data_IF_131530805854
#
_entry.id   IF_131530805854
#
_cell.length_a   1.000
_cell.length_b   1.000
_cell.length_c   1.000
_cell.angle_alpha   90.00
_cell.angle_beta   90.00
_cell.angle_gamma   90.00
#
_symmetry.space_group_name_H-M   'P 1'
#
loop_
_entity.id
_entity.type
_entity.pdbx_description
1 polymer ?
#
# COMPACT_ATOMS: atom_id res chain seq x y z
N UNK A 1 -4.05 29.46 -5.79
CA UNK A 1 -3.97 28.84 -4.62
C UNK A 1 -2.01 28.93 -4.97
N UNK A 2 -2.12 28.79 -2.96
CA UNK A 2 -0.33 28.98 -2.80
C UNK A 2 -0.24 27.13 -3.20
N UNK A 3 1.49 27.17 -3.85
CA UNK A 3 1.89 26.22 -4.44
C UNK A 3 2.32 25.88 -3.08
N UNK A 4 1.77 24.34 -2.81
CA UNK A 4 2.63 23.62 -1.83
C UNK A 4 4.06 22.30 -1.92
N UNK A 5 4.50 22.72 -0.94
CA UNK A 5 5.98 22.07 -1.57
C UNK A 5 6.49 21.02 -0.77
N UNK A 6 6.57 20.30 -1.12
CA UNK A 6 6.95 19.09 -0.50
C UNK A 6 8.07 18.15 -0.58
N UNK A 7 8.92 17.35 0.11
CA UNK A 7 10.02 16.85 0.33
C UNK A 7 9.73 15.06 -0.16
N UNK A 8 10.93 14.40 -0.26
CA UNK A 8 11.01 13.30 -0.41
C UNK A 8 12.30 12.51 -0.17
N UNK A 9 11.84 11.64 1.32
CA UNK A 9 12.64 10.94 2.24
C UNK A 9 12.69 9.23 1.43
N UNK A 10 14.24 9.18 0.97
CA UNK A 10 14.14 7.41 0.28
C UNK A 10 13.76 7.98 -0.74
N UNK A 11 15.20 7.35 -1.50
CA UNK A 11 15.99 7.10 -2.92
C UNK A 11 15.88 6.04 -3.71
N UNK A 12 15.16 5.28 -3.05
CA UNK A 12 14.91 4.23 -4.12
C UNK A 12 13.55 4.09 -4.80
N UNK A 13 13.32 3.09 -5.46
CA UNK A 13 12.22 2.54 -6.06
C UNK A 13 10.95 4.07 -5.82
N UNK A 14 10.53 3.76 -4.76
CA UNK A 14 9.23 4.47 -4.31
C UNK A 14 9.41 5.62 -3.87
N UNK A 15 10.21 5.98 -3.60
CA UNK A 15 10.82 7.72 -3.79
C UNK A 15 10.63 8.26 -5.68
N UNK A 16 10.94 7.24 -6.07
CA UNK A 16 11.52 7.96 -7.90
C UNK A 16 10.06 8.06 -8.37
N UNK A 17 8.87 6.89 -7.47
CA UNK A 17 7.51 6.58 -8.22
C UNK A 17 6.83 7.62 -7.48
N UNK A 18 7.19 8.08 -6.10
CA UNK A 18 6.35 9.51 -5.41
C UNK A 18 6.87 10.76 -6.42
N UNK A 19 7.88 11.01 -6.98
CA UNK A 19 8.40 11.97 -7.60
C UNK A 19 7.65 12.24 -8.68
N UNK A 20 7.49 11.20 -9.31
CA UNK A 20 6.86 11.45 -10.64
C UNK A 20 5.33 11.32 -10.75
N UNK A 21 4.43 10.87 -9.33
CA UNK A 21 3.40 11.37 -9.42
C UNK A 21 3.17 12.55 -9.03
N UNK A 22 3.94 12.82 -8.03
CA UNK A 22 3.62 14.85 -7.57
C UNK A 22 3.71 15.67 -8.60
N UNK A 23 4.65 15.64 -9.39
CA UNK A 23 5.08 15.91 -10.99
C UNK A 23 3.05 16.04 -11.70
N UNK A 24 2.75 15.29 -11.34
CA UNK A 24 1.38 15.02 -12.63
C UNK A 24 0.42 15.87 -11.35
N UNK A 25 0.46 16.49 -9.88
CA UNK A 25 -0.52 16.80 -9.49
C UNK A 25 -0.49 18.36 -9.75
N UNK A 26 -1.62 19.11 -9.65
CA UNK A 26 -1.60 20.61 -9.79
C UNK A 26 -1.34 20.95 -8.25
N UNK A 27 -0.65 22.38 -8.81
CA UNK A 27 -0.24 23.34 -7.34
C UNK A 27 0.64 22.51 -6.25
N UNK A 28 1.50 21.43 -6.69
CA UNK A 28 2.40 20.98 -5.84
C UNK A 28 3.77 20.64 -6.60
N UNK A 29 4.76 21.20 -5.73
CA UNK A 29 6.11 21.02 -6.26
C UNK A 29 6.89 19.96 -5.16
N UNK A 30 7.52 19.23 -5.47
CA UNK A 30 8.66 18.47 -4.99
C UNK A 30 10.06 19.48 -4.70
N UNK A 31 10.14 20.09 -3.63
CA UNK A 31 11.47 21.08 -3.48
C UNK A 31 13.03 20.33 -2.64
N UNK A 32 12.45 19.22 -2.04
CA UNK A 32 13.75 18.94 -1.89
C UNK A 32 13.51 17.38 -1.75
N UNK A 33 14.60 16.38 -1.33
CA UNK A 33 14.87 15.00 -1.38
C UNK A 33 16.27 14.87 -0.07
N UNK A 34 15.64 14.20 0.86
CA UNK A 34 16.59 13.67 1.76
C UNK A 34 16.58 11.92 1.35
N UNK A 35 17.90 11.48 1.46
CA UNK A 35 18.31 10.15 1.42
C UNK A 35 19.84 10.14 2.04
N UNK A 36 20.03 8.82 2.43
CA UNK A 36 21.92 8.74 3.21
C UNK A 36 22.76 8.57 2.37
N UNK A 37 22.27 7.88 1.26
CA UNK A 37 23.43 7.94 -0.02
C UNK A 37 23.04 9.50 -0.94
N UNK A 38 24.46 10.38 -0.50
CA UNK A 38 24.34 11.60 -1.43
C UNK A 38 24.25 11.87 -2.83
N UNK A 39 25.35 10.71 -3.00
CA UNK A 39 25.38 10.85 -4.94
C UNK A 39 24.23 10.28 -5.11
N UNK A 40 23.64 8.77 -4.74
CA UNK A 40 22.43 8.62 -5.59
C UNK A 40 21.06 10.19 -5.42
N UNK A 41 20.96 10.32 -3.99
CA UNK A 41 20.02 11.56 -3.70
C UNK A 41 20.02 13.16 -4.61
N UNK A 42 21.45 12.76 -5.17
CA UNK A 42 21.85 13.92 -6.11
C UNK A 42 21.48 13.88 -7.90
N UNK A 43 21.57 12.46 -7.74
CA UNK A 43 21.36 12.21 -9.10
C UNK A 43 19.70 11.70 -9.26
N UNK A 44 18.97 11.61 -8.44
CA UNK A 44 17.73 11.23 -8.11
C UNK A 44 17.21 13.15 -8.58
N UNK A 45 17.77 13.89 -8.02
CA UNK A 45 17.08 15.03 -8.17
C UNK A 45 17.71 15.51 -9.32
N UNK A 46 18.60 15.73 -9.80
CA UNK A 46 18.80 15.99 -11.42
C UNK A 46 18.24 15.50 -12.29
N UNK A 47 17.70 14.10 -12.18
CA UNK A 47 16.37 13.65 -13.19
C UNK A 47 15.40 14.46 -13.15
N UNK A 48 14.75 14.74 -11.54
CA UNK A 48 13.71 16.08 -11.49
C UNK A 48 14.18 17.10 -11.01
N UNK A 49 14.80 17.99 -11.48
CA UNK A 49 15.59 19.17 -11.49
C UNK A 49 15.08 19.78 -9.97
N UNK A 50 15.86 19.16 -9.06
CA UNK A 50 15.53 19.38 -7.84
C UNK A 50 16.49 19.37 -6.75
N UNK A 51 17.20 20.64 -6.10
CA UNK A 51 18.71 21.17 -5.96
C UNK A 51 18.85 20.92 -4.66
N UNK A 52 17.63 21.14 -4.07
CA UNK A 52 17.87 20.69 -2.77
C UNK A 52 17.88 19.41 -2.23
N UNK A 53 19.25 19.18 -1.90
CA UNK A 53 19.78 17.39 -0.97
C UNK A 53 19.84 17.45 -0.16
N UNK A 54 19.82 16.54 1.31
CA UNK A 54 19.71 16.35 2.46
C UNK A 54 20.54 14.89 2.77
N UNK A 55 21.36 14.78 3.29
CA UNK A 55 21.49 13.65 4.14
C UNK A 55 21.18 13.28 5.16
N UNK A 56 20.60 13.97 5.69
CA UNK A 56 19.78 14.11 6.93
C UNK A 56 18.19 14.35 6.88
N UNK A 57 17.43 13.97 7.05
CA UNK A 57 15.98 14.68 6.28
C UNK A 57 15.58 15.59 7.59
N UNK A 58 16.56 15.18 8.89
CA UNK A 58 16.05 16.37 9.75
C UNK A 58 16.27 17.93 9.32
N UNK A 59 17.08 17.92 8.52
CA UNK A 59 17.51 19.18 8.27
C UNK A 59 16.39 20.20 7.38
N UNK A 60 16.14 19.00 6.49
CA UNK A 60 14.52 19.34 5.45
C UNK A 60 13.32 20.04 6.19
N UNK A 61 13.18 18.98 7.80
CA UNK A 61 12.20 19.37 8.34
C UNK A 61 12.46 20.58 9.15
N UNK A 62 13.56 21.15 9.07
CA UNK A 62 13.96 22.73 9.70
C UNK A 62 13.40 23.81 9.12
N UNK A 63 13.34 23.41 7.53
CA UNK A 63 12.76 24.29 6.66
C UNK A 63 11.37 24.95 6.40
N UNK A 64 10.92 25.82 7.08
CA UNK A 64 9.53 26.21 6.82
C UNK A 64 8.67 26.40 5.64
N UNK A 65 9.68 26.52 4.74
CA UNK A 65 8.94 26.35 3.52
C UNK A 65 8.51 25.08 2.70
N UNK A 66 8.67 23.76 3.56
CA UNK A 66 8.27 22.80 3.29
C UNK A 66 6.79 22.43 3.94
N UNK A 67 5.89 22.36 3.15
CA UNK A 67 4.54 22.19 3.79
C UNK A 67 4.12 20.71 4.39
N UNK A 68 4.66 19.72 3.53
CA UNK A 68 4.52 18.18 3.39
C UNK A 68 5.74 17.49 3.44
N UNK A 69 5.59 16.01 3.61
CA UNK A 69 6.93 15.05 3.02
C UNK A 69 5.96 13.67 2.82
N UNK A 70 6.90 13.19 2.16
CA UNK A 70 6.68 11.83 1.87
C UNK A 70 7.72 10.91 2.08
N UNK A 71 7.80 9.51 3.00
CA UNK A 71 8.52 8.84 3.36
C UNK A 71 8.06 7.62 2.88
N UNK A 72 9.57 7.41 1.96
CA UNK A 72 10.03 6.29 0.87
C UNK A 72 10.69 5.41 1.17
N UNK A 73 11.29 5.49 2.68
CA UNK A 73 12.31 4.60 3.24
C UNK A 73 11.70 3.11 3.83
N UNK A 74 13.15 2.02 3.97
CA UNK A 74 12.51 1.20 4.66
C UNK A 74 11.77 1.18 5.67
N UNK A 75 10.41 0.12 6.18
CA UNK A 75 9.67 -0.08 6.78
C UNK A 75 10.26 0.78 8.42
N UNK A 76 11.40 -0.01 8.97
CA UNK A 76 11.60 0.57 10.30
C UNK A 76 11.91 1.75 10.68
N UNK A 77 12.07 2.98 9.26
CA UNK A 77 12.50 4.16 9.49
C UNK A 77 10.77 5.07 9.89
N UNK A 78 9.75 4.42 8.94
CA UNK A 78 8.82 4.84 8.74
C UNK A 78 8.19 5.45 9.86
N UNK A 79 8.10 4.82 11.49
CA UNK A 79 7.15 5.28 12.68
C UNK A 79 8.65 6.70 13.33
N UNK A 80 9.93 6.58 12.76
CA UNK A 80 10.39 7.85 13.66
C UNK A 80 10.49 9.13 12.60
N UNK A 81 10.46 8.57 11.54
CA UNK A 81 10.23 9.79 10.15
C UNK A 81 8.76 10.35 10.25
N UNK A 82 8.29 9.79 10.50
CA UNK A 82 6.45 10.18 10.26
C UNK A 82 6.43 10.97 11.86
N UNK A 83 6.70 10.42 12.87
CA UNK A 83 6.64 11.25 14.36
C UNK A 83 7.62 12.85 14.20
N UNK A 84 8.72 12.47 13.39
CA UNK A 84 10.05 14.09 13.52
C UNK A 84 8.93 14.62 12.70
N UNK A 85 7.91 14.37 11.54
CA UNK A 85 7.87 15.30 10.49
C UNK A 85 6.30 15.77 11.17
N UNK A 86 5.63 14.87 12.05
CA UNK A 86 4.06 16.02 12.89
C UNK A 86 5.01 16.37 13.78
N UNK A 87 5.19 16.60 14.59
CA UNK A 87 6.06 16.87 15.84
C UNK A 87 6.73 18.57 15.21
N UNK A 88 7.13 18.45 13.80
CA UNK A 88 7.93 19.49 13.12
C UNK A 88 6.72 20.24 12.16
N UNK A 89 5.49 20.57 12.50
CA UNK A 89 4.16 20.54 11.65
C UNK A 89 3.99 20.81 10.25
N UNK A 90 4.71 19.03 9.91
CA UNK A 90 4.55 18.82 8.69
C UNK A 90 3.37 18.26 8.68
N UNK A 91 2.61 18.17 7.13
CA UNK A 91 1.33 16.86 6.72
C UNK A 91 2.96 16.00 5.99
N UNK A 92 2.04 14.58 6.39
CA UNK A 92 3.32 12.98 6.01
C UNK A 92 1.96 12.27 5.26
N UNK A 93 2.82 12.03 4.00
CA UNK A 93 2.52 10.98 3.08
C UNK A 93 3.10 9.83 3.49
N UNK A 94 3.21 8.68 4.24
CA UNK A 94 3.81 7.62 4.28
C UNK A 94 3.92 6.04 3.64
N UNK A 95 4.91 5.97 3.08
CA UNK A 95 4.45 4.58 2.69
C UNK A 95 4.34 3.36 3.58
N UNK A 96 3.58 2.38 3.30
CA UNK A 96 2.58 1.30 3.85
C UNK A 96 3.68 0.09 3.86
N UNK A 97 3.79 -0.69 5.01
CA UNK A 97 3.08 -0.13 5.98
C UNK A 97 3.56 1.12 7.16
N UNK A 98 2.56 1.15 7.83
CA UNK A 98 2.83 2.93 8.43
C UNK A 98 3.75 2.62 9.17
N UNK A 99 4.17 1.55 10.06
CA UNK A 99 4.84 1.13 10.84
C UNK A 99 5.38 -0.50 10.88
N UNK A 100 6.20 -0.76 12.04
CA UNK A 100 6.19 -2.37 12.11
C UNK A 100 5.43 -2.83 13.34
N UNK A 101 4.78 -1.92 14.04
CA UNK A 101 4.31 -2.54 15.32
C UNK A 101 2.44 -1.67 15.53
N UNK A 102 2.10 -2.37 15.88
CA UNK A 102 0.81 -1.73 16.39
C UNK A 102 0.78 -0.67 16.82
N UNK A 103 1.56 -0.49 18.47
CA UNK A 103 1.99 0.92 18.99
C UNK A 103 2.41 2.11 18.27
N UNK A 104 3.08 1.40 17.61
CA UNK A 104 3.86 2.55 16.85
C UNK A 104 2.59 3.67 15.90
N UNK A 105 1.75 2.95 15.44
CA UNK A 105 1.00 3.29 14.57
C UNK A 105 -0.35 3.53 15.55
N UNK A 106 -0.34 2.90 16.90
CA UNK A 106 -1.73 4.13 17.71
C UNK A 106 -0.87 5.35 17.93
N UNK A 107 0.32 5.40 18.07
CA UNK A 107 1.07 6.77 18.66
C UNK A 107 1.19 7.61 17.02
N UNK A 108 1.22 7.25 15.64
CA UNK A 108 1.10 8.20 14.41
C UNK A 108 -0.07 9.12 14.71
N UNK A 109 -1.21 7.96 14.90
CA UNK A 109 -2.68 8.24 14.38
C UNK A 109 -3.10 9.14 15.53
N UNK A 110 -2.50 8.69 17.04
CA UNK A 110 -3.03 10.28 17.69
C UNK A 110 -2.55 11.40 17.92
N UNK A 111 -0.70 11.39 17.32
CA UNK A 111 -0.15 12.65 17.40
C UNK A 111 -0.52 13.75 16.28
N UNK A 112 -1.01 12.88 14.49
CA UNK A 112 -1.55 13.36 13.55
C UNK A 112 -2.80 14.31 13.68
N UNK A 113 -3.96 13.81 14.88
CA UNK A 113 -4.73 14.18 15.17
C UNK A 113 -4.74 15.05 16.23
N UNK A 114 -3.78 15.34 16.91
CA UNK A 114 -3.64 16.31 18.20
C UNK A 114 -3.05 17.55 17.55
N UNK A 115 -2.37 17.26 16.16
CA UNK A 115 -1.39 18.74 15.92
C UNK A 115 -2.36 19.38 14.73
N UNK A 116 -3.27 18.23 13.94
CA UNK A 116 -4.38 18.70 13.43
C UNK A 116 -4.16 18.15 11.88
N UNK A 117 -2.79 17.55 11.64
CA UNK A 117 -2.18 17.76 10.31
C UNK A 117 -2.78 16.45 9.46
N UNK A 118 -2.81 16.66 8.01
CA UNK A 118 -3.14 15.94 7.02
C UNK A 118 -1.92 14.33 7.21
N UNK A 119 -2.34 13.66 7.36
CA UNK A 119 -1.75 12.02 7.30
C UNK A 119 -2.25 11.16 6.54
N UNK A 120 -1.57 10.15 5.74
CA UNK A 120 -1.51 9.58 4.32
C UNK A 120 -1.19 8.33 4.63
N UNK A 121 -1.50 6.82 4.51
CA UNK A 121 -0.75 5.88 4.31
C UNK A 121 -0.82 5.75 3.08
N UNK A 122 0.44 4.83 1.87
CA UNK A 122 -0.12 4.47 0.93
C UNK A 122 -0.76 3.35 0.56
N UNK A 123 -2.00 2.96 0.76
CA UNK A 123 -2.90 2.12 -0.03
C UNK A 123 -2.87 2.37 -1.41
N UNK A 124 -2.10 2.47 -2.09
CA UNK A 124 -2.49 2.96 -3.45
C UNK A 124 -3.16 2.34 -4.61
N UNK A 125 -3.31 0.72 -4.37
CA UNK A 125 -4.31 -0.25 -4.86
C UNK A 125 -5.51 0.29 -5.11
N UNK A 126 -6.17 0.80 -3.55
CA UNK A 126 -7.58 1.42 -3.75
C UNK A 126 -7.63 1.98 -5.20
N UNK A 127 -7.05 2.81 -5.74
CA UNK A 127 -7.48 3.82 -6.67
C UNK A 127 -7.45 3.50 -8.44
N UNK A 128 -7.03 2.38 -8.79
CA UNK A 128 -7.61 1.75 -10.09
C UNK A 128 -9.06 1.87 -10.13
N UNK A 129 -8.95 2.39 -11.04
CA UNK A 129 -10.27 3.29 -11.13
C UNK A 129 -11.68 2.11 -11.26
N UNK A 130 -11.38 0.98 -11.84
CA UNK A 130 -12.03 -0.79 -11.24
C UNK A 130 -12.58 -0.75 -10.30
N UNK A 131 -11.64 -0.78 -9.25
CA UNK A 131 -11.60 -0.82 -8.03
C UNK A 131 -12.69 0.10 -7.17
N UNK A 132 -12.67 1.53 -7.60
CA UNK A 132 -13.49 2.10 -7.02
C UNK A 132 -14.97 1.84 -7.88
N UNK A 133 -15.12 1.28 -8.91
CA UNK A 133 -16.17 1.27 -9.77
C UNK A 133 -16.84 -0.38 -8.86
N UNK A 134 -16.04 -1.36 -8.73
CA UNK A 134 -16.43 -1.84 -7.63
C UNK A 134 -17.41 -1.26 -6.02
N UNK A 135 -16.11 -0.44 -5.45
CA UNK A 135 -16.83 -0.19 -4.15
C UNK A 135 -18.00 0.61 -4.91
N UNK A 136 -18.29 1.49 -5.47
CA UNK A 136 -19.43 2.42 -5.53
C UNK A 136 -20.43 0.89 -5.92
N UNK A 137 -20.26 0.04 -6.63
CA UNK A 137 -21.04 -1.20 -6.93
C UNK A 137 -21.74 -2.22 -5.70
N UNK A 138 -21.09 -1.62 -4.83
CA UNK A 138 -21.29 -2.41 -3.14
C UNK A 138 -22.19 -1.21 -2.72
N UNK A 139 -21.69 -0.17 -2.45
CA UNK A 139 -22.30 0.74 -1.62
C UNK A 139 -23.75 0.75 -2.06
N UNK A 140 -23.93 0.58 -3.94
CA UNK A 140 -25.33 0.88 -4.23
C UNK A 140 -26.05 -0.24 -4.07
N UNK A 141 -25.66 -1.49 -3.53
CA UNK A 141 -25.96 -2.65 -2.92
C UNK A 141 -26.74 -3.56 -4.61
N UNK A 142 -26.05 -3.24 -5.53
CA UNK A 142 -25.66 -3.92 -6.82
C UNK A 142 -25.51 -5.10 -6.60
N UNK A 143 -24.91 -6.13 -5.29
CA UNK A 143 -24.67 -7.28 -5.36
C UNK A 143 -25.67 -8.13 -4.24
N UNK A 144 -26.35 -7.15 -3.15
CA UNK A 144 -27.05 -7.56 -2.58
C UNK A 144 -26.36 -7.73 -1.03
N UNK A 145 -26.27 -8.62 -0.68
CA UNK A 145 -25.95 -8.74 0.84
C UNK A 145 -24.86 -9.83 0.64
N UNK A 146 -23.27 -9.21 0.90
CA UNK A 146 -21.94 -10.12 0.78
C UNK A 146 -22.17 -11.20 1.22
N UNK A 147 -21.86 -12.66 0.39
CA UNK A 147 -21.41 -13.66 1.41
C UNK A 147 -20.10 -14.35 1.63
N UNK A 148 -19.53 -13.64 -0.02
CA UNK A 148 -17.99 -14.85 0.42
C UNK A 148 -17.13 -13.43 0.00
N UNK A 149 -15.64 -13.38 -0.07
CA UNK A 149 -14.89 -12.53 -0.78
C UNK A 149 -13.58 -12.92 -0.35
N UNK A 150 -12.92 -13.29 -1.58
CA UNK A 150 -11.81 -14.16 -1.79
C UNK A 150 -10.68 -13.60 -3.11
N UNK A 151 -9.47 -14.13 -2.83
CA UNK A 151 -8.46 -13.68 -3.59
C UNK A 151 -6.99 -14.17 -3.64
N UNK A 152 -6.46 -13.58 -4.59
CA UNK A 152 -5.05 -14.01 -3.99
C UNK A 152 -3.99 -12.30 -4.59
N UNK A 153 -2.67 -12.81 -3.79
CA UNK A 153 -1.42 -11.89 -3.96
C UNK A 153 -0.73 -12.23 -4.15
N UNK A 154 0.10 -12.84 -5.55
CA UNK A 154 1.23 -13.33 -6.33
C UNK A 154 2.23 -12.95 -6.71
N UNK A 155 3.39 -12.77 -6.41
CA UNK A 155 4.57 -12.33 -6.80
C UNK A 155 5.69 -13.46 -7.67
N UNK A 156 6.99 -12.97 -8.14
CA UNK A 156 7.70 -14.32 -8.03
C UNK A 156 9.05 -13.57 -7.71
N UNK A 157 9.05 -12.47 -7.44
CA UNK A 157 10.79 -11.65 -6.90
C UNK A 157 11.84 -12.13 -6.36
N UNK A 158 10.71 -12.86 -5.16
CA UNK A 158 11.80 -13.56 -4.18
C UNK A 158 11.83 -15.34 -4.14
N UNK A 159 11.96 -15.83 -5.79
CA UNK A 159 11.48 -17.13 -5.73
C UNK A 159 12.79 -17.65 -5.37
N UNK A 160 14.14 -17.51 -5.84
CA UNK A 160 15.04 -17.79 -5.62
C UNK A 160 16.20 -17.60 -3.86
N UNK A 161 17.01 -18.60 -3.81
CA UNK A 161 17.34 -18.39 -2.64
C UNK A 161 18.70 -16.72 -2.74
N UNK A 162 18.88 -16.56 -3.81
CA UNK A 162 19.92 -15.38 -3.91
C UNK A 162 18.94 -13.92 -4.12
N UNK A 163 17.83 -14.63 -4.18
CA UNK A 163 16.43 -13.13 -4.82
C UNK A 163 17.23 -12.77 -3.19
N UNK A 164 17.32 -11.28 -3.01
CA UNK A 164 17.58 -10.38 -1.67
C UNK A 164 16.87 -8.80 -1.84
N UNK A 165 16.42 -8.66 -0.80
CA UNK A 165 16.32 -7.06 -0.65
C UNK A 165 16.01 -6.84 0.59
N UNK A 166 15.88 -5.22 1.07
CA UNK A 166 15.79 -5.19 2.59
C UNK A 166 14.93 -5.59 3.62
N UNK A 167 13.54 -6.03 2.47
CA UNK A 167 12.28 -6.44 2.94
C UNK A 167 12.38 -7.78 3.76
N UNK A 168 13.71 -8.50 3.18
CA UNK A 168 14.28 -9.63 3.97
C UNK A 168 14.70 -9.54 5.55
N UNK A 169 15.50 -8.25 5.57
CA UNK A 169 16.26 -8.33 7.02
C UNK A 169 14.79 -8.01 7.90
N UNK A 170 14.34 -8.86 8.75
CA UNK A 170 13.60 -8.18 9.70
C UNK A 170 14.00 -6.96 10.30
N UNK A 171 14.94 -6.96 10.28
CA UNK A 171 15.35 -5.40 11.34
C UNK A 171 14.98 -4.12 10.32
N UNK A 172 14.85 -4.73 9.04
CA UNK A 172 14.42 -3.30 8.02
C UNK A 172 13.18 -2.93 7.87
N UNK A 173 12.71 -4.55 7.26
CA UNK A 173 11.57 -4.61 7.38
C UNK A 173 10.14 -4.92 8.10
N UNK A 174 10.49 -5.07 9.72
CA UNK A 174 9.55 -5.90 10.61
C UNK A 174 9.48 -6.99 10.49
N UNK A 175 8.34 -7.90 11.55
CA UNK A 175 8.78 -9.40 11.85
C UNK A 175 7.96 -9.76 10.74
N UNK A 176 6.81 -9.42 9.85
CA UNK A 176 6.45 -9.96 8.87
C UNK A 176 6.84 -9.07 7.19
N UNK A 177 6.69 -9.76 6.43
CA UNK A 177 7.60 -9.33 4.69
C UNK A 177 6.34 -9.71 4.07
N UNK A 178 5.82 -11.23 3.45
CA UNK A 178 4.70 -11.35 2.44
C UNK A 178 3.14 -10.89 2.84
N UNK A 179 2.94 -10.94 4.96
CA UNK A 179 2.05 -10.20 4.44
C UNK A 179 1.61 -9.05 4.63
N UNK A 180 2.93 -8.51 5.13
CA UNK A 180 3.23 -6.87 5.82
C UNK A 180 3.24 -6.42 4.31
N UNK A 181 4.11 -7.27 3.35
CA UNK A 181 3.93 -6.49 2.09
C UNK A 181 3.11 -6.02 1.01
N UNK A 182 2.55 -7.04 0.66
CA UNK A 182 1.60 -7.54 -0.31
C UNK A 182 -0.38 -8.46 0.37
N UNK A 183 -0.15 -8.61 1.41
CA UNK A 183 -1.20 -9.42 2.20
C UNK A 183 -1.72 -8.01 2.51
N UNK A 184 -1.20 -6.76 3.12
CA UNK A 184 -2.07 -5.51 3.43
C UNK A 184 -2.60 -5.30 2.70
N UNK A 185 -1.95 -4.73 1.25
CA UNK A 185 -2.63 -4.37 -0.07
C UNK A 185 -3.74 -5.29 -0.09
N UNK A 186 -4.00 -6.63 -0.10
CA UNK A 186 -5.27 -6.97 -0.35
C UNK A 186 -6.58 -6.76 0.75
N UNK A 187 -6.59 -6.87 1.74
CA UNK A 187 -7.11 -6.88 3.34
C UNK A 187 -7.45 -5.38 3.32
N UNK A 188 -6.57 -4.41 2.78
CA UNK A 188 -6.83 -2.94 2.43
C UNK A 188 -7.65 -2.99 1.90
N UNK A 189 -7.47 -3.61 0.44
CA UNK A 189 -8.92 -2.88 -0.73
C UNK A 189 -10.01 -4.03 -0.24
N UNK A 190 -10.03 -5.50 0.30
CA UNK A 190 -11.29 -5.96 0.84
C UNK A 190 -11.72 -5.30 1.48
N UNK A 191 -11.39 -4.53 2.58
CA UNK A 191 -12.45 -3.51 3.47
C UNK A 191 -12.77 -2.71 2.84
N UNK A 192 -11.68 -1.92 2.06
CA UNK A 192 -12.48 -0.69 0.84
C UNK A 192 -13.47 -0.77 -0.02
N UNK A 193 -13.37 -1.83 -0.64
CA UNK A 193 -14.48 -2.31 -1.54
C UNK A 193 -15.73 -2.84 -1.25
N UNK A 194 -15.86 -3.30 -0.23
CA UNK A 194 -16.55 -4.48 0.79
C UNK A 194 -17.43 -3.32 1.94
N UNK A 195 -17.00 -2.27 2.36
CA UNK A 195 -17.16 -1.51 3.70
C UNK A 195 -17.43 -2.36 4.49
N UNK A 196 -16.48 -3.44 4.72
CA UNK A 196 -16.92 -4.73 5.82
C UNK A 196 -15.53 -5.11 6.56
N UNK A 197 -15.39 -5.08 7.38
CA UNK A 197 -14.19 -5.09 8.59
C UNK A 197 -13.80 -6.94 8.70
N UNK A 198 -12.95 -7.16 8.62
CA UNK A 198 -12.23 -8.16 9.21
C UNK A 198 -12.37 -8.09 10.47
N UNK A 199 -12.92 -9.59 11.37
CA UNK A 199 -13.51 -9.65 12.52
C UNK A 199 -12.48 -10.52 13.36
N UNK A 200 -12.27 -11.54 12.56
CA UNK A 200 -11.58 -12.45 13.36
C UNK A 200 -11.33 -13.58 12.01
N UNK A 201 -9.78 -14.06 12.01
CA UNK A 201 -9.23 -14.84 10.97
C UNK A 201 -8.29 -16.36 11.47
N UNK A 202 -7.73 -16.88 10.57
CA UNK A 202 -6.81 -18.03 10.87
C UNK A 202 -5.68 -17.85 9.83
N UNK A 203 -4.54 -18.06 10.08
CA UNK A 203 -4.01 -17.97 9.25
C UNK A 203 -2.26 -19.09 9.48
N UNK A 204 -2.21 -19.41 8.56
CA UNK A 204 -1.31 -19.98 8.07
C UNK A 204 0.13 -19.52 7.10
N UNK A 205 1.36 -19.17 8.06
CA UNK A 205 2.89 -18.69 7.30
C UNK A 205 4.22 -19.72 7.20
N UNK A 206 4.64 -19.35 5.95
CA UNK A 206 5.35 -20.13 5.48
C UNK A 206 7.16 -19.58 5.11
N UNK A 207 8.02 -19.56 5.65
CA UNK A 207 9.03 -19.57 5.32
C UNK A 207 9.78 -20.83 4.81
N UNK A 208 10.00 -20.30 3.42
CA UNK A 208 10.50 -21.63 2.50
C UNK A 208 11.90 -21.34 2.74
N UNK A 209 12.58 -20.36 1.95
CA UNK A 209 14.12 -20.17 2.11
C UNK A 209 14.35 -19.96 3.64
N UNK A 210 14.34 -20.37 4.76
CA UNK A 210 14.99 -19.94 6.11
C UNK A 210 16.46 -19.57 5.72
N UNK A 211 17.17 -19.74 4.62
CA UNK A 211 18.50 -19.14 4.34
C UNK A 211 18.40 -18.50 3.18
N UNK A 212 18.82 -17.40 2.91
CA UNK A 212 19.51 -16.66 1.52
C UNK A 212 20.63 -16.15 1.26
N UNK A 213 21.09 -15.79 0.29
CA UNK A 213 22.29 -15.50 -0.22
C UNK A 213 22.27 -14.22 -0.62
N UNK A 214 22.65 -13.07 0.73
CA UNK A 214 22.76 -11.64 0.47
C UNK A 214 23.64 -11.11 -0.32
N UNK A 215 23.92 -10.39 -0.74
CA UNK A 215 25.24 -9.43 -1.74
C UNK A 215 25.76 -9.29 -0.68
N UNK A 216 27.64 -8.81 -0.62
CA UNK A 216 27.91 -8.21 0.19
C UNK A 216 27.91 -6.85 -0.15
N UNK A 217 27.61 -6.73 -1.61
CA UNK A 217 27.36 -5.12 -1.75
C UNK A 217 25.81 -4.57 -2.21
N UNK A 218 25.62 -3.54 -1.96
CA UNK A 218 24.14 -3.14 -2.01
C UNK A 218 23.83 -3.15 -3.71
N UNK A 219 23.05 -3.88 -3.79
CA UNK A 219 22.12 -4.19 -5.29
C UNK A 219 20.76 -3.11 -5.10
N UNK A 220 21.11 -2.87 -6.55
CA UNK A 220 19.12 -2.19 -6.36
C UNK A 220 17.85 -3.12 -7.03
N UNK A 221 16.99 -3.42 -6.32
CA UNK A 221 15.95 -3.49 -5.97
C UNK A 221 15.55 -3.58 -7.55
N UNK A 222 15.03 -4.92 -8.14
CA UNK A 222 15.06 -6.06 -9.04
C UNK A 222 15.98 -5.39 -9.97
N UNK A 223 17.29 -5.54 -9.56
CA UNK A 223 18.23 -5.27 -10.53
C UNK A 223 18.52 -6.74 -11.01
N UNK A 224 19.24 -6.83 -12.15
CA UNK A 224 19.72 -8.53 -12.87
C UNK A 224 20.91 -8.52 -12.23
N UNK A 225 20.86 -10.55 -11.99
CA UNK A 225 21.58 -10.77 -10.43
C UNK A 225 22.79 -11.53 -11.40
N UNK A 226 24.00 -10.51 -12.10
CA UNK A 226 24.97 -11.26 -12.50
C UNK A 226 25.85 -11.01 -11.33
N UNK A 227 25.74 -11.98 -10.13
CA UNK A 227 26.73 -12.04 -9.43
C UNK A 227 27.31 -13.41 -9.09
N UNK A 228 28.82 -13.83 -8.91
CA UNK A 228 29.41 -14.91 -8.54
C UNK A 228 28.85 -15.16 -7.14
N UNK A 229 29.55 -16.52 -7.03
CA UNK A 229 29.08 -17.35 -5.89
C UNK A 229 29.60 -16.40 -4.54
N UNK A 230 31.12 -16.44 -5.26
CA UNK A 230 31.37 -15.75 -4.37
C UNK A 230 31.33 -13.95 -3.18
N UNK A 231 30.43 -13.81 -4.35
CA UNK A 231 29.84 -12.06 -3.59
C UNK A 231 28.45 -12.47 -3.08
N UNK A 232 28.32 -13.32 -2.29
CA UNK A 232 27.06 -13.62 -1.56
C UNK A 232 27.34 -14.02 0.15
N UNK A 233 27.19 -13.78 0.87
CA UNK A 233 27.12 -13.86 2.45
C UNK A 233 25.48 -14.93 2.47
N UNK A 234 26.00 -16.06 2.86
CA UNK A 234 24.34 -16.98 3.79
C UNK A 234 24.16 -16.13 4.69
N UNK A 235 22.22 -15.78 4.65
CA UNK A 235 22.36 -14.98 5.83
C UNK A 235 20.73 -16.01 6.14
N UNK A 236 20.58 -16.32 7.75
CA UNK A 236 19.08 -16.70 7.88
C UNK A 236 17.85 -15.66 7.68
N UNK A 237 16.43 -16.21 7.31
CA UNK A 237 15.57 -15.49 7.68
C UNK A 237 14.33 -15.95 8.15
N UNK A 238 14.04 -15.40 8.64
CA UNK A 238 12.47 -16.00 9.98
C UNK A 238 11.18 -15.31 9.28
N UNK A 239 11.63 -14.56 8.37
CA UNK A 239 10.17 -13.48 7.35
C UNK A 239 9.36 -14.12 6.52
N UNK A 240 8.34 -14.19 6.66
CA UNK A 240 7.16 -15.67 5.75
C UNK A 240 7.45 -14.83 4.11
N UNK A 241 7.79 -15.95 3.03
CA UNK A 241 7.62 -15.60 2.08
C UNK A 241 5.95 -16.23 1.26
N UNK A 242 5.19 -16.72 2.12
CA UNK A 242 4.24 -17.10 1.70
C UNK A 242 3.54 -16.74 2.90
N UNK A 243 1.82 -16.88 2.62
CA UNK A 243 0.65 -16.95 4.10
C UNK A 243 -0.36 -17.09 3.49
N UNK A 244 -1.55 -17.92 3.69
CA UNK A 244 -3.12 -18.71 3.61
C UNK A 244 -3.57 -17.94 5.05
N UNK A 245 -4.85 -17.37 4.27
CA UNK A 245 -6.03 -17.05 5.71
C UNK A 245 -7.26 -17.31 5.40
N UNK A 246 -7.78 -17.64 5.95
CA UNK A 246 -9.62 -17.64 6.29
C UNK A 246 -9.72 -16.59 7.04
N UNK A 247 -10.75 -15.77 6.46
CA UNK A 247 -11.70 -14.61 7.29
C UNK A 247 -13.04 -14.71 7.54
N UNK A 248 -13.33 -13.97 8.90
CA UNK A 248 -14.63 -13.54 8.70
C UNK A 248 -14.93 -11.98 8.54
N UNK A 249 -15.76 -11.39 8.02
CA UNK A 249 -15.93 -10.19 7.65
C UNK A 249 -17.60 -9.94 8.42
N UNK A 250 -17.66 -8.56 8.79
CA UNK A 250 -19.11 -7.89 9.84
C UNK A 250 -19.47 -9.48 9.95
N UNK A 251 -21.01 -9.90 10.40
CA UNK A 251 -21.41 -11.28 11.17
C UNK A 251 -21.79 -12.27 9.99
N UNK A 252 -21.71 -11.86 8.60
CA UNK A 252 -22.00 -13.25 8.11
C UNK A 252 -20.93 -13.19 6.87
N UNK A 253 -20.12 -12.36 6.57
CA UNK A 253 -19.38 -12.97 5.29
C UNK A 253 -18.72 -13.69 5.74
N UNK A 254 -17.95 -14.83 4.80
CA UNK A 254 -16.91 -15.48 4.85
C UNK A 254 -15.59 -15.49 3.61
N UNK A 255 -14.14 -15.45 3.90
CA UNK A 255 -13.35 -15.21 3.45
C UNK A 255 -11.76 -16.00 3.36
N UNK A 256 -11.75 -15.84 2.08
CA UNK A 256 -10.07 -16.64 1.69
C UNK A 256 -9.35 -15.39 1.13
N UNK A 257 -7.95 -15.82 1.17
CA UNK A 257 -6.23 -15.08 0.63
C UNK A 257 -5.66 -15.72 0.72
N UNK A 258 -4.77 -16.25 -0.39
CA UNK A 258 -3.59 -16.36 -0.25
C UNK A 258 -2.38 -15.39 -1.12
N UNK A 259 -1.65 -14.77 -0.12
CA UNK A 259 -0.08 -13.96 -0.43
C UNK A 259 0.85 -14.96 -0.72
N UNK A 260 1.75 -14.46 -1.76
CA UNK A 260 2.98 -15.17 -2.28
C UNK A 260 4.10 -14.70 -2.68
N UNK A 261 5.31 -14.61 -2.41
CA UNK A 261 6.64 -14.00 -3.34
C UNK A 261 7.19 -15.16 -3.87
N UNK A 262 6.28 -16.42 -4.15
CA UNK A 262 7.54 -16.82 -4.86
C UNK A 262 6.31 -17.87 -5.82
N UNK A 263 5.63 -17.30 -5.97
CA UNK A 263 5.03 -17.72 -7.20
C UNK A 263 5.47 -17.71 -8.87
N UNK A 264 6.46 -18.65 -9.45
CA UNK A 264 6.72 -18.58 -10.50
C UNK A 264 5.73 -17.90 -11.58
N UNK A 265 6.63 -17.05 -12.53
CA UNK A 265 5.73 -16.44 -13.35
C UNK A 265 4.52 -15.32 -12.75
N UNK A 266 4.11 -14.88 -12.22
CA UNK A 266 3.48 -14.43 -11.00
C UNK A 266 4.21 -12.83 -10.79
N UNK A 267 4.10 -11.79 -11.58
CA UNK A 267 4.92 -10.53 -11.55
C UNK A 267 4.03 -9.87 -10.40
N UNK A 268 2.86 -9.44 -10.53
CA UNK A 268 2.50 -8.24 -9.70
C UNK A 268 0.56 -8.71 -9.51
N UNK A 269 0.17 -10.22 -9.74
CA UNK A 269 -1.18 -10.58 -9.67
C UNK A 269 -1.56 -10.46 -8.38
N UNK A 270 -2.56 -9.17 -8.21
CA UNK A 270 -3.37 -9.38 -7.07
C UNK A 270 -4.92 -9.74 -8.43
N UNK A 271 -5.61 -10.60 -7.07
CA UNK A 271 -7.29 -10.67 -8.19
C UNK A 271 -7.78 -10.65 -6.40
N UNK A 272 -9.30 -10.09 -6.84
CA UNK A 272 -10.13 -10.15 -5.74
C UNK A 272 -11.46 -10.35 -6.33
N UNK A 273 -12.55 -11.28 -5.76
CA UNK A 273 -14.04 -11.73 -5.85
C UNK A 273 -14.70 -11.40 -4.87
N UNK A 274 -15.82 -10.89 -5.25
CA UNK A 274 -16.88 -10.82 -4.12
C UNK A 274 -18.06 -10.94 -5.01
N UNK A 275 -18.71 -11.61 -3.77
CA UNK A 275 -19.98 -13.06 -4.64
C UNK A 275 -20.99 -11.89 -3.19
N UNK A 276 -21.74 -11.78 -3.77
CA UNK A 276 -23.46 -11.54 -3.14
C UNK A 276 -24.78 -12.27 -3.23
N UNK A 277 -25.57 -11.85 -2.67
CA UNK A 277 -27.22 -12.34 -3.18
C UNK A 277 -27.55 -12.23 -4.24
N UNK A 278 -27.19 -11.29 -5.00
CA UNK A 278 -27.53 -10.44 -6.46
C UNK A 278 -26.57 -11.04 -7.49
N UNK A 279 -25.75 -10.49 -7.19
CA UNK A 279 -24.54 -10.38 -8.29
C UNK A 279 -23.30 -10.72 -7.36
N UNK A 280 -22.25 -11.05 -8.67
CA UNK A 280 -20.40 -11.24 -8.09
C UNK A 280 -19.56 -10.24 -8.50
N UNK A 281 -18.53 -10.06 -8.09
CA UNK A 281 -17.49 -8.75 -8.85
C UNK A 281 -16.13 -9.56 -8.54
N UNK A 282 -15.25 -9.99 -10.01
CA UNK A 282 -14.02 -9.98 -9.99
C UNK A 282 -13.06 -8.66 -10.39
N UNK A 283 -12.13 -8.66 -10.15
CA UNK A 283 -10.79 -8.01 -10.79
C UNK A 283 -9.38 -8.51 -10.36
N UNK A 284 -8.75 -7.83 -11.81
CA UNK A 284 -7.25 -8.62 -11.79
C UNK A 284 -6.79 -7.61 -11.87
N UNK A 285 -5.31 -7.39 -11.34
CA UNK A 285 -4.54 -6.41 -11.44
C UNK A 285 -3.56 -6.17 -12.70
N UNK A 286 -3.77 -6.95 -13.25
CA UNK A 286 -2.54 -7.35 -14.39
C UNK A 286 -3.89 -7.12 -15.29
N UNK A 287 -5.34 -6.59 -15.45
CA UNK A 287 -5.88 -6.53 -16.20
C UNK A 287 -6.67 -5.87 -16.00
N UNK A 288 -6.03 -4.42 -15.15
CA UNK A 288 -6.93 -3.39 -14.54
C UNK A 288 -8.06 -2.66 -15.29
N UNK A 289 -8.18 -2.86 -16.40
CA UNK A 289 -9.13 -2.24 -17.13
C UNK A 289 -10.33 -3.05 -16.93
N UNK A 290 -10.77 -3.88 -16.89
CA UNK A 290 -11.43 -4.94 -16.94
C UNK A 290 -12.21 -5.44 -15.79
N UNK A 291 -13.79 -5.24 -15.26
CA UNK A 291 -14.44 -6.04 -14.48
C UNK A 291 -15.13 -6.55 -14.53
N UNK A 292 -15.43 -7.94 -14.10
CA UNK A 292 -16.59 -9.31 -14.64
C UNK A 292 -17.71 -8.69 -13.38
N UNK A 293 -18.73 -8.93 -14.04
CA UNK A 293 -19.81 -9.17 -13.44
C UNK A 293 -20.27 -10.51 -13.41
N UNK A 294 -20.97 -11.36 -12.68
CA UNK A 294 -21.36 -12.32 -12.67
C UNK A 294 -22.89 -12.09 -12.14
N UNK A 295 -23.94 -13.40 -13.10
CA UNK A 295 -25.16 -12.83 -12.60
C UNK A 295 -26.02 -14.50 -12.61
N UNK A 296 -26.85 -14.91 -12.03
CA UNK A 296 -27.02 -16.51 -11.82
C UNK A 296 -28.24 -16.54 -12.92
N UNK A 297 -28.98 -15.80 -13.14
CA UNK A 297 -30.51 -16.03 -14.11
C UNK A 297 -30.65 -15.05 -15.49
N UNK A 298 -28.89 -14.22 -15.45
CA UNK A 298 -28.46 -13.50 -17.24
C UNK A 298 -27.37 -13.47 -17.40
N UNK A 299 -27.00 -13.27 -18.28
CA UNK A 299 -25.32 -13.57 -19.01
C UNK A 299 -24.47 -12.71 -18.03
N UNK A 300 -23.61 -13.24 -18.21
CA UNK A 300 -21.84 -12.29 -17.15
C UNK A 300 -21.79 -11.77 -18.14
N UNK A 301 -21.67 -10.55 -17.71
CA UNK A 301 -20.82 -8.94 -18.35
C UNK A 301 -19.16 -8.72 -17.92
N UNK A 302 -18.42 -7.89 -18.64
CA UNK A 302 -17.20 -7.92 -18.47
C UNK A 302 -17.42 -6.15 -18.83
N UNK A 303 -17.29 -5.71 -17.95
CA UNK A 303 -17.36 -3.79 -17.67
C UNK A 303 -16.05 -3.67 -17.92
N UNK A 304 -15.58 -2.40 -18.82
CA UNK A 304 -14.23 -2.01 -19.55
C UNK A 304 -14.35 -0.99 -18.63
N UNK A 305 -13.16 -0.28 -18.77
CA UNK A 305 -12.74 0.95 -18.17
C UNK A 305 -13.40 2.05 -19.36
N UNK A 306 -14.47 2.76 -19.13
CA UNK A 306 -14.89 4.18 -19.83
C UNK A 306 -15.56 5.07 -18.60
N UNK A 307 -15.37 6.21 -18.16
CA UNK A 307 -15.34 7.42 -18.16
C UNK A 307 -16.63 7.29 -17.90
N UNK A 308 -17.32 7.25 -18.74
CA UNK A 308 -19.08 7.66 -19.78
C UNK A 308 -19.83 6.89 -18.44
N UNK A 309 -18.96 5.47 -18.84
CA UNK A 309 -20.04 4.25 -18.12
C UNK A 309 -19.93 3.72 -16.52
N UNK A 310 -18.56 4.35 -15.99
CA UNK A 310 -18.61 4.24 -14.13
C UNK A 310 -19.65 5.09 -13.82
N UNK A 311 -20.15 4.51 -12.61
CA UNK A 311 -20.89 5.41 -11.51
C UNK A 311 -19.95 6.37 -11.64
N UNK A 312 -21.26 7.79 -10.93
CA UNK A 312 -20.99 8.89 -10.94
C UNK A 312 -19.61 8.79 -9.88
N UNK A 313 -19.60 8.83 -9.01
CA UNK A 313 -18.60 8.53 -7.76
C UNK A 313 -17.42 8.01 -8.55
N UNK A 314 -17.32 7.01 -9.00
CA UNK A 314 -16.30 6.48 -9.29
C UNK A 314 -15.45 7.30 -10.78
N UNK A 315 -16.17 7.88 -11.70
CA UNK A 315 -15.41 8.70 -12.71
C UNK A 315 -14.51 9.76 -12.47
N UNK A 316 -14.39 9.93 -11.31
CA UNK A 316 -13.52 11.23 -10.60
C UNK A 316 -12.01 10.34 -10.74
N UNK A 317 -11.85 9.14 -10.54
CA UNK A 317 -10.48 8.36 -10.82
C UNK A 317 -10.06 7.72 -11.77
N UNK A 318 -11.23 8.14 -13.13
CA UNK A 318 -10.50 7.83 -14.55
C UNK A 318 -10.23 9.45 -15.29
N UNK A 319 -8.93 9.20 -15.37
CA UNK A 319 -9.15 10.63 -16.28
C UNK A 319 -8.78 10.61 -17.39
N UNK A 320 -8.13 9.06 -18.56
CA UNK A 320 -8.09 9.46 -19.46
C UNK A 320 -9.41 8.26 -20.20
N UNK A 321 -9.82 8.57 -21.51
CA UNK A 321 -11.37 7.95 -21.73
C UNK A 321 -11.12 6.08 -22.39
N UNK A 322 -11.87 5.79 -22.86
CA UNK A 322 -12.17 4.72 -22.91
C UNK A 322 -10.92 3.78 -23.83
N UNK A 323 -10.61 2.69 -23.60
CA UNK A 323 -9.36 2.12 -24.26
C UNK A 323 -7.60 2.55 -23.91
N UNK A 324 -8.14 3.68 -23.16
CA UNK A 324 -6.58 4.02 -22.60
C UNK A 324 -6.13 3.83 -21.46
N UNK A 325 -5.37 2.70 -21.05
CA UNK A 325 -4.89 2.20 -20.11
C UNK A 325 -4.55 3.56 -18.62
N UNK A 326 -5.20 2.96 -17.55
CA UNK A 326 -4.90 3.67 -16.60
C UNK A 326 -4.23 2.41 -15.31
N UNK A 327 -2.70 2.61 -14.57
CA UNK A 327 -2.46 1.36 -14.40
C UNK A 327 -1.94 1.92 -13.07
N UNK A 328 -0.45 1.22 -12.33
CA UNK A 328 0.13 1.78 -11.02
C UNK A 328 0.54 2.70 -10.57
N UNK A 329 1.18 3.52 -11.80
CA UNK A 329 1.50 5.26 -11.48
C UNK A 329 0.04 6.22 -11.25
N UNK A 330 -0.66 5.88 -11.88
CA UNK A 330 -1.85 6.79 -12.05
C UNK A 330 -2.34 6.16 -10.95
N UNK A 331 -2.29 5.66 -9.84
CA UNK A 331 -3.26 5.09 -8.63
C UNK A 331 -2.44 6.07 -7.33
N UNK A 332 -0.76 6.43 -7.46
CA UNK A 332 -0.39 7.61 -6.65
C UNK A 332 -0.66 8.90 -7.26
N UNK A 333 -1.07 9.19 -8.29
CA UNK A 333 -0.97 10.58 -8.82
C UNK A 333 -2.16 10.84 -7.89
N UNK A 334 -3.88 9.68 -8.11
CA UNK A 334 -5.03 9.80 -7.23
C UNK A 334 -4.81 9.88 -5.97
N UNK A 335 -4.30 9.12 -5.25
CA UNK A 335 -3.91 9.30 -3.88
C UNK A 335 -3.45 11.11 -3.44
N UNK A 336 -2.69 11.43 -4.22
CA UNK A 336 -1.55 12.56 -3.97
C UNK A 336 -2.39 13.34 -4.57
N UNK A 337 -3.48 14.11 -5.00
CA UNK A 337 -4.14 14.57 -5.67
C UNK A 337 -5.44 14.77 -4.50
N UNK A 338 -6.03 13.91 -3.84
CA UNK A 338 -6.75 13.84 -3.18
C UNK A 338 -6.50 14.42 -1.72
N UNK A 339 -5.13 13.93 -1.50
CA UNK A 339 -4.01 14.17 -0.01
C UNK A 339 -3.74 15.72 -0.18
N UNK A 340 -3.57 16.32 -0.97
CA UNK A 340 -2.86 17.74 -1.42
C UNK A 340 -4.28 18.94 -1.37
N UNK A 341 -5.31 17.96 -2.13
CA UNK A 341 -6.64 19.39 -2.68
C UNK A 341 -7.22 19.09 -0.95
N UNK A 342 -6.50 18.10 0.28
CA UNK A 342 -7.24 18.37 1.28
C UNK A 342 -6.37 19.22 2.29
N UNK A 343 -5.14 19.57 1.89
CA UNK A 343 -4.89 20.64 2.57
C UNK A 343 -5.32 22.02 3.05
N UNK A 344 -5.29 22.80 3.88
CA UNK A 344 -5.76 24.07 4.11
C UNK A 344 -7.70 23.55 4.31
N UNK A 345 -8.06 22.59 3.87
CA UNK A 345 -9.72 22.81 4.03
C UNK A 345 -10.17 21.86 5.00
N UNK A 346 -10.75 22.53 6.11
CA UNK A 346 -11.44 22.55 7.11
C UNK A 346 -12.81 21.65 6.97
N UNK A 347 -13.34 20.46 7.59
CA UNK A 347 -14.40 19.75 8.05
C UNK A 347 -14.64 19.06 6.09
N UNK A 348 -14.19 18.01 5.61
CA UNK A 348 -14.31 17.36 4.18
C UNK A 348 -14.15 16.28 4.59
N UNK A 349 -14.72 15.65 3.64
CA UNK A 349 -14.45 14.27 3.96
C UNK A 349 -13.02 13.33 2.99
N UNK A 350 -13.13 12.81 4.07
CA UNK A 350 -11.52 12.66 3.67
C UNK A 350 -11.50 10.78 2.62
N UNK A 351 -11.14 11.41 1.37
CA UNK A 351 -10.77 10.03 0.28
C UNK A 351 -10.04 9.89 0.08
N UNK A 352 -8.96 9.52 1.12
CA UNK A 352 -7.89 9.04 0.85
C UNK A 352 -7.49 7.99 2.20
N UNK A 353 -6.81 7.11 2.06
CA UNK A 353 -6.21 6.25 3.38
C UNK A 353 -5.43 6.92 4.45
N UNK A 354 -5.68 6.89 5.63
CA UNK A 354 -5.27 7.75 6.59
C UNK A 354 -4.22 6.94 7.17
N UNK A 355 -3.65 7.44 8.15
CA UNK A 355 -2.85 6.49 9.34
C UNK A 355 -3.71 5.68 10.03
N UNK A 356 -4.88 5.80 10.45
CA UNK A 356 -5.86 5.26 10.88
C UNK A 356 -6.16 3.56 10.25
N UNK A 357 -5.87 3.94 8.50
CA UNK A 357 -6.43 2.58 7.75
C UNK A 357 -5.31 2.30 8.08
N UNK A 358 -3.57 2.90 8.12
CA UNK A 358 -2.08 1.54 8.16
C UNK A 358 -2.42 0.75 9.40
N UNK A 359 -2.89 1.63 10.47
CA UNK A 359 -3.10 1.10 11.98
C UNK A 359 -3.92 0.14 11.45
N UNK A 360 -5.10 -0.25 10.65
CA UNK A 360 -5.75 -1.12 11.07
C UNK A 360 -5.50 -2.07 10.47
N UNK A 361 -4.15 -1.95 8.90
CA UNK A 361 -3.76 -3.08 8.34
C UNK A 361 -2.37 -3.56 9.56
N UNK A 362 -1.70 -2.81 10.47
CA UNK A 362 -0.96 -3.14 11.57
C UNK A 362 -1.69 -4.42 12.09
N UNK A 363 -3.15 -3.82 12.63
CA UNK A 363 -4.31 -4.38 13.52
C UNK A 363 -4.34 -6.06 13.18
N UNK A 364 -4.78 -6.29 11.84
CA UNK A 364 -4.96 -7.37 10.94
C UNK A 364 -3.79 -8.36 11.39
N UNK A 365 -2.61 -7.83 10.57
CA UNK A 365 -0.95 -8.70 10.34
C UNK A 365 -0.91 -9.10 11.85
N UNK A 366 -0.97 -8.18 12.83
CA UNK A 366 -0.69 -8.91 14.26
C UNK A 366 -1.91 -9.91 14.45
N UNK A 367 -3.22 -9.91 14.12
CA UNK A 367 -3.58 -11.23 14.38
C UNK A 367 -2.87 -12.18 13.58
N UNK A 368 -2.37 -11.78 12.22
CA UNK A 368 -1.90 -13.26 11.76
C UNK A 368 -0.67 -13.73 12.19
N UNK A 369 -0.16 -13.04 12.41
CA UNK A 369 1.21 -13.89 13.17
C UNK A 369 0.62 -14.26 14.69
N UNK A 370 0.04 -13.74 15.20
CA UNK A 370 -0.74 -14.55 16.66
C UNK A 370 -1.23 -15.55 16.04
N UNK A 371 -2.15 -15.91 15.16
CA UNK A 371 -3.30 -16.71 14.41
C UNK A 371 -1.90 -17.76 13.95
N UNK A 372 -0.97 -17.33 13.49
CA UNK A 372 0.23 -18.70 12.75
C UNK A 372 0.25 -19.39 14.32
N UNK A 373 1.00 -18.36 15.09
CA UNK A 373 1.87 -18.80 16.39
C UNK A 373 0.81 -20.13 17.28
N UNK A 374 -0.30 -19.62 17.35
CA UNK A 374 -1.55 -20.05 18.23
C UNK A 374 -2.41 -21.31 17.54
N UNK A 375 -1.69 -21.42 15.70
CA UNK A 375 -2.08 -22.62 15.18
C UNK A 375 -3.76 -22.61 15.41
N UNK A 376 -4.39 -21.22 15.26
CA UNK A 376 -5.95 -21.53 15.14
C UNK A 376 -6.73 -20.35 15.35
N UNK A 377 -8.09 -19.86 15.09
CA UNK A 377 -8.82 -18.46 15.28
C UNK A 377 -8.58 -17.57 15.97
N UNK A 378 -8.08 -16.25 15.98
CA UNK A 378 -7.94 -15.40 16.77
C UNK A 378 -8.60 -13.56 16.42
N UNK A 379 -9.60 -13.18 16.64
CA UNK A 379 -10.27 -11.64 16.86
C UNK A 379 -9.25 -11.07 16.55
N UNK A 380 -10.03 -10.11 15.30
CA UNK A 380 -8.84 -8.61 15.19
C UNK A 380 -9.77 -7.68 15.65
N UNK A 381 -9.00 -7.13 16.83
CA UNK A 381 -9.62 -6.15 17.81
C UNK A 381 -9.79 -4.74 16.66
N UNK A 382 -11.19 -4.28 16.69
CA UNK A 382 -11.82 -3.26 16.31
C UNK A 382 -11.02 -1.68 16.78
N UNK A 383 -10.87 -0.62 15.65
CA UNK A 383 -10.49 0.71 16.31
C UNK A 383 -11.68 1.14 16.68
N UNK A 384 -11.09 1.91 17.85
CA UNK A 384 -12.23 3.58 18.07
C UNK A 384 -12.91 4.35 16.88
N UNK A 385 -12.60 3.98 15.96
CA UNK A 385 -12.60 4.24 14.39
C UNK A 385 -14.07 3.47 13.72
N UNK A 386 -14.15 2.30 14.36
CA UNK A 386 -14.67 1.81 13.23
C UNK A 386 -16.46 1.01 14.97
N UNK A 387 -16.23 2.17 15.28
CA UNK A 387 -18.13 2.73 15.83
C UNK A 387 -18.25 3.70 15.26
#
# INVERSE_FOLDING_TARGET
>A
MKTIRTAIFGTGFMGRVHLEAVRRVEFVEAAAIAGRNAEGARRLGAGFSISTIATDYRDVLRDPEIDAVHICTPNAQHFSMAKDALQAGKHVICEKPLATGVEEGKELVSLAAQQGLRNCVCHNLRYYPMVQQMRRMCEAWDLGEILVVQGTYSQDWLLYDTDWNWRVDAKAGGPSRCMADIGSHWFDMAEHVTGLRVTSLCADLQTFHTTRKRPKHSVETFANKLLGPEDYIETAVDTEDFGAVIFRMGARTRGSVVASQVSAGRKNGLSIEIYGTRSSLAWDQERPDELWAGHRDSANQIFVKDPSLLKPAARSYADLPGGHSEGYDDTFKQVFRRFYASIGVRGGITEYPQFVDGLRQLTILGAELESHRARGWVDVPALDSDE
#
